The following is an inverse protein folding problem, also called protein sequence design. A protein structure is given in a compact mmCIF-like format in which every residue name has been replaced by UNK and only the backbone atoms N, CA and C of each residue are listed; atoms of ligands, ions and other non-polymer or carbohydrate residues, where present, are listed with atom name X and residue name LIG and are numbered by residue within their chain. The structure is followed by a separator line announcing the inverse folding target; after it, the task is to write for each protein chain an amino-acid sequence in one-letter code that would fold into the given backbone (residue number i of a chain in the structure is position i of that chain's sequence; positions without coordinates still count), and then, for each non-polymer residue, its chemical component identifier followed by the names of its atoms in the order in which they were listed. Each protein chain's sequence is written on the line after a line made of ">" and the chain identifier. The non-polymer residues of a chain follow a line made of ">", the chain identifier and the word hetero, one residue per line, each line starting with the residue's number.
data_IF_895561202633
#
_entry.id   IF_895561202633
#
_cell.length_a   1.000
_cell.length_b   1.000
_cell.length_c   1.000
_cell.angle_alpha   90.00
_cell.angle_beta   90.00
_cell.angle_gamma   90.00
#
_symmetry.space_group_name_H-M   'P 1'
#
loop_
_entity.id
_entity.type
_entity.pdbx_description
1 polymer ?
#
# COMPACT_ATOMS: atom_id res chain seq x y z
N UNK A 1 -30.22 24.28 26.46
CA UNK A 1 -29.29 24.52 26.46
C UNK A 1 -28.45 24.09 25.21
N UNK A 2 -27.57 25.29 24.45
CA UNK A 2 -27.01 25.41 22.97
C UNK A 2 -26.07 24.19 23.45
N UNK A 3 -26.38 23.44 21.87
CA UNK A 3 -25.71 22.25 22.18
C UNK A 3 -23.98 22.96 21.63
N UNK A 4 -22.55 22.85 22.69
CA UNK A 4 -21.48 23.74 22.37
C UNK A 4 -21.44 22.47 21.22
N UNK A 5 -21.38 22.02 20.09
CA UNK A 5 -20.35 21.52 19.09
C UNK A 5 -19.34 21.77 19.23
N UNK A 6 -18.21 20.68 20.07
CA UNK A 6 -17.41 20.50 19.47
C UNK A 6 -16.29 19.84 18.25
N UNK A 7 -15.68 20.95 18.02
CA UNK A 7 -15.29 20.86 16.41
C UNK A 7 -14.07 20.54 16.58
N UNK A 8 -13.83 19.20 15.89
CA UNK A 8 -12.44 18.17 16.19
C UNK A 8 -11.69 18.51 15.12
N UNK A 9 -10.17 18.81 15.29
CA UNK A 9 -9.47 18.62 13.83
C UNK A 9 -9.20 17.46 12.97
N UNK A 10 -9.24 17.82 11.82
CA UNK A 10 -8.78 16.25 10.72
C UNK A 10 -7.92 15.12 11.55
N UNK A 11 -7.20 15.48 12.59
CA UNK A 11 -6.39 14.05 13.25
C UNK A 11 -7.39 14.00 14.45
N UNK A 12 -7.78 14.54 15.41
CA UNK A 12 -8.71 14.15 16.21
C UNK A 12 -10.20 13.40 15.58
N UNK A 13 -10.66 13.74 15.10
CA UNK A 13 -11.70 13.16 14.03
C UNK A 13 -11.18 11.72 13.64
N UNK A 14 -10.17 11.60 13.13
CA UNK A 14 -10.19 10.27 12.86
C UNK A 14 -9.49 9.50 13.82
N UNK A 15 -8.69 10.04 14.86
CA UNK A 15 -8.28 9.07 15.55
C UNK A 15 -9.41 8.81 16.99
N UNK A 16 -10.60 9.76 17.16
CA UNK A 16 -12.01 9.02 17.67
C UNK A 16 -12.61 8.27 16.85
N UNK A 17 -12.79 8.30 16.07
CA UNK A 17 -13.02 7.14 15.23
C UNK A 17 -12.97 5.62 15.23
N UNK A 18 -11.07 5.44 14.95
CA UNK A 18 -10.11 4.59 15.21
C UNK A 18 -10.84 3.89 16.53
N UNK A 19 -10.87 4.92 17.72
CA UNK A 19 -11.08 4.18 19.01
C UNK A 19 -12.22 3.72 19.28
N UNK A 20 -13.21 3.95 18.18
CA UNK A 20 -14.71 3.84 18.69
C UNK A 20 -15.71 4.56 19.39
N UNK A 21 -14.83 5.88 18.97
CA UNK A 21 -15.65 7.21 19.53
C UNK A 21 -16.31 7.69 18.57
N UNK A 22 -17.82 8.55 19.05
CA UNK A 22 -18.59 9.11 17.70
C UNK A 22 -17.87 10.74 17.85
N UNK A 23 -17.65 11.00 16.13
CA UNK A 23 -16.69 11.94 15.85
C UNK A 23 -17.50 12.86 15.60
N UNK A 24 -17.27 14.26 14.92
CA UNK A 24 -18.31 15.50 15.11
C UNK A 24 -19.07 15.05 13.60
N UNK A 25 -18.11 14.66 12.82
CA UNK A 25 -18.71 14.38 11.56
C UNK A 25 -17.97 12.76 11.12
N UNK A 26 -18.35 12.10 10.03
CA UNK A 26 -17.55 10.96 9.41
C UNK A 26 -16.09 11.35 8.95
N UNK A 27 -15.46 10.53 9.68
CA UNK A 27 -13.69 11.26 8.81
C UNK A 27 -13.48 10.54 7.38
N UNK A 28 -12.91 11.21 6.46
CA UNK A 28 -12.97 11.05 5.08
C UNK A 28 -11.50 10.71 4.55
N UNK A 29 -11.23 9.73 3.62
CA UNK A 29 -9.83 9.73 3.09
C UNK A 29 -10.13 9.88 2.17
N UNK A 30 -9.31 10.66 1.52
CA UNK A 30 -9.32 10.97 -0.56
C UNK A 30 -7.41 11.01 -0.49
N UNK A 31 -6.93 10.20 -1.13
CA UNK A 31 -5.55 9.36 -1.30
C UNK A 31 -4.89 9.30 -0.56
N UNK A 32 -5.54 9.23 0.73
CA UNK A 32 -4.39 9.04 1.65
C UNK A 32 -3.88 7.48 1.80
N UNK A 33 -4.30 6.29 0.93
CA UNK A 33 -4.19 5.20 0.82
C UNK A 33 -3.88 4.94 -0.86
N UNK A 34 -3.20 4.09 -1.49
CA UNK A 34 -3.36 3.75 -2.68
C UNK A 34 -4.94 3.18 -3.14
N UNK A 35 -5.64 2.78 -2.54
CA UNK A 35 -7.02 2.18 -2.29
C UNK A 35 -8.02 3.26 -2.53
N UNK A 36 -8.10 4.38 -2.08
CA UNK A 36 -8.89 5.63 -1.64
C UNK A 36 -8.39 6.40 -3.06
N UNK A 37 -6.94 6.36 -3.47
CA UNK A 37 -6.76 7.06 -4.60
C UNK A 37 -7.60 7.39 -5.66
N UNK A 38 -6.80 8.61 -6.90
CA UNK A 38 -7.49 9.04 -8.20
C UNK A 38 -6.42 8.83 -9.11
N UNK A 39 -6.87 8.08 -10.30
CA UNK A 39 -6.36 8.02 -11.32
C UNK A 39 -6.05 8.99 -12.36
N UNK A 40 -4.90 9.48 -12.39
CA UNK A 40 -4.03 10.71 -12.94
C UNK A 40 -4.98 11.47 -13.84
N UNK A 41 -5.60 10.53 -14.61
CA UNK A 41 -6.40 11.20 -15.70
C UNK A 41 -7.54 11.80 -15.08
N UNK A 42 -8.43 11.10 -14.26
CA UNK A 42 -9.80 11.45 -13.86
C UNK A 42 -9.59 12.93 -12.93
N UNK A 43 -8.24 13.08 -12.26
CA UNK A 43 -7.87 13.83 -11.08
C UNK A 43 -7.21 15.16 -12.34
N UNK A 44 -6.73 14.88 -13.37
CA UNK A 44 -6.98 16.50 -14.46
C UNK A 44 -7.98 16.96 -14.78
N UNK A 45 -9.37 15.92 -14.65
CA UNK A 45 -10.88 16.04 -14.77
C UNK A 45 -11.23 16.86 -13.87
N UNK A 46 -10.61 16.75 -12.43
CA UNK A 46 -11.32 16.96 -11.34
C UNK A 46 -10.72 18.58 -10.97
N UNK A 47 -9.59 19.14 -11.17
CA UNK A 47 -8.78 20.29 -11.47
C UNK A 47 -8.78 21.13 -12.78
N UNK A 48 -9.52 20.45 -13.33
CA UNK A 48 -10.80 21.64 -14.82
C UNK A 48 -11.83 21.56 -14.04
N UNK A 49 -12.78 20.90 -13.52
CA UNK A 49 -13.80 21.27 -13.05
C UNK A 49 -13.85 22.14 -11.59
N UNK A 50 -12.57 22.21 -10.83
CA UNK A 50 -12.69 23.38 -9.66
C UNK A 50 -11.86 24.37 -10.06
N UNK A 51 -11.50 24.26 -10.99
CA UNK A 51 -10.93 25.75 -11.78
C UNK A 51 -9.32 26.13 -11.53
N UNK A 52 -8.83 24.88 -10.89
CA UNK A 52 -7.34 24.96 -10.75
C UNK A 52 -6.87 25.11 -12.21
N UNK A 53 -5.21 26.73 -11.67
CA UNK A 53 -4.79 26.71 -13.23
C UNK A 53 -3.43 26.66 -12.80
N UNK A 54 -3.10 26.00 -12.11
CA UNK A 54 -1.83 25.77 -11.31
C UNK A 54 -1.43 24.56 -10.77
N UNK A 55 -0.14 24.09 -10.59
CA UNK A 55 0.25 22.44 -10.04
C UNK A 55 0.47 21.68 -11.52
N UNK A 56 1.32 20.81 -11.65
CA UNK A 56 1.30 19.61 -12.83
C UNK A 56 1.02 18.49 -11.88
N UNK A 57 -0.10 17.84 -12.05
CA UNK A 57 -0.54 15.97 -11.76
C UNK A 57 0.74 15.38 -11.48
N UNK A 58 1.15 15.38 -10.42
CA UNK A 58 2.20 13.98 -9.99
C UNK A 58 1.88 12.60 -9.90
N UNK A 59 2.12 11.93 -11.08
CA UNK A 59 1.74 10.42 -10.45
C UNK A 59 2.81 9.65 -9.82
N UNK A 60 2.55 9.10 -8.67
CA UNK A 60 3.62 8.84 -7.99
C UNK A 60 3.12 6.94 -7.49
N UNK A 61 1.95 6.45 -8.14
CA UNK A 61 1.90 5.20 -8.04
C UNK A 61 1.81 5.04 -9.98
N UNK A 62 2.69 4.76 -10.15
CA UNK A 62 2.97 3.68 -11.78
C UNK A 62 1.86 2.59 -11.74
N UNK A 63 1.60 1.66 -11.16
CA UNK A 63 1.01 0.92 -11.32
C UNK A 63 -0.12 1.10 -11.49
N UNK A 64 -0.94 1.71 -10.72
CA UNK A 64 -2.63 2.00 -10.95
C UNK A 64 -2.57 3.21 -11.66
N UNK A 65 -1.36 4.34 -11.57
CA UNK A 65 -1.35 5.43 -12.86
C UNK A 65 -1.70 6.27 -11.24
N UNK A 66 -1.82 6.43 -10.17
CA UNK A 66 -2.80 7.15 -9.17
C UNK A 66 -1.99 8.23 -9.15
N UNK A 67 -2.19 9.32 -8.80
CA UNK A 67 -2.47 11.22 -8.86
C UNK A 67 -2.07 11.39 -7.32
N UNK A 68 -0.78 12.27 -7.33
CA UNK A 68 -0.86 12.98 -5.76
C UNK A 68 -1.92 14.07 -5.74
N UNK A 69 -2.65 13.81 -4.80
CA UNK A 69 -3.79 15.08 -4.60
C UNK A 69 -2.73 16.15 -4.08
N UNK A 70 -3.28 17.10 -4.84
CA UNK A 70 -2.44 18.91 -4.26
C UNK A 70 -3.86 19.20 -2.78
N UNK A 71 -3.11 19.93 -1.85
CA UNK A 71 -3.64 20.38 -0.97
C UNK A 71 -5.29 21.06 -1.08
N UNK A 72 -5.39 21.60 -1.99
CA UNK A 72 -6.79 22.54 -2.28
C UNK A 72 -7.83 21.65 -2.73
N UNK A 73 -7.09 20.33 -3.26
CA UNK A 73 -8.30 19.06 -3.58
C UNK A 73 -8.51 18.17 -2.25
N UNK A 74 -7.64 17.80 -1.86
CA UNK A 74 -7.58 17.46 -0.51
C UNK A 74 -8.62 18.13 0.58
N UNK A 75 -8.94 19.42 0.77
CA UNK A 75 -9.59 21.02 1.55
C UNK A 75 -10.98 20.38 1.09
N UNK A 76 -11.15 20.69 -0.56
CA UNK A 76 -11.75 20.54 -1.03
C UNK A 76 -13.30 19.29 -0.65
N UNK A 77 -12.72 18.28 -0.67
CA UNK A 77 -13.16 17.30 -0.36
C UNK A 77 -13.02 17.13 1.42
N UNK A 78 -12.50 18.01 2.24
CA UNK A 78 -12.54 18.10 3.75
C UNK A 78 -12.03 16.37 4.31
N UNK A 79 -10.62 15.51 2.83
CA UNK A 79 -10.01 14.91 3.65
C UNK A 79 -9.62 14.80 5.11
N UNK A 80 -9.45 14.13 5.85
CA UNK A 80 -9.12 14.05 6.80
C UNK A 80 -7.58 13.67 7.01
N UNK A 81 -7.18 12.96 6.28
CA UNK A 81 -6.05 11.94 5.94
C UNK A 81 -4.79 12.26 4.99
N UNK A 82 -3.55 12.19 5.25
CA UNK A 82 -2.42 12.65 4.28
C UNK A 82 -1.55 11.73 4.22
N UNK A 83 -1.40 11.21 3.40
CA UNK A 83 -0.47 9.84 2.65
C UNK A 83 1.15 10.04 3.35
N UNK A 84 1.73 8.91 3.96
CA UNK A 84 3.33 9.20 4.10
C UNK A 84 3.66 8.29 3.16
N UNK A 85 4.16 8.60 1.83
CA UNK A 85 4.48 7.30 0.86
C UNK A 85 6.08 7.00 1.61
N UNK A 86 6.05 5.76 0.62
CA UNK A 86 7.31 4.96 0.74
C UNK A 86 8.34 5.59 -0.79
N UNK A 87 9.93 5.02 -0.90
CA UNK A 87 10.30 6.04 -1.72
C UNK A 87 10.44 5.06 -2.85
N UNK A 88 10.25 3.75 -2.85
CA UNK A 88 9.95 3.25 -3.62
C UNK A 88 8.39 2.49 -3.88
N UNK A 89 7.36 3.01 -3.90
CA UNK A 89 6.18 2.53 -3.84
C UNK A 89 5.70 1.00 -4.83
N UNK A 90 6.20 1.34 -5.95
CA UNK A 90 6.25 -0.45 -6.10
C UNK A 90 7.16 -0.18 -7.78
N UNK A 91 7.50 -1.52 -8.21
CA UNK A 91 8.22 -1.86 -9.25
C UNK A 91 9.77 -1.09 -9.06
N UNK A 92 10.07 -0.65 -7.52
CA UNK A 92 11.75 -0.31 -7.31
C UNK A 92 11.27 0.76 -8.10
N UNK A 93 11.06 1.86 -8.22
CA UNK A 93 10.74 2.92 -9.14
C UNK A 93 11.15 4.05 -7.29
N UNK A 94 12.25 4.85 -7.92
CA UNK A 94 11.84 5.91 -6.89
C UNK A 94 11.23 7.40 -7.21
N UNK A 95 10.66 7.97 -6.09
CA UNK A 95 10.09 8.69 -6.35
C UNK A 95 9.69 10.37 -5.80
N UNK A 96 11.49 10.45 -5.47
CA UNK A 96 12.23 11.51 -5.31
C UNK A 96 12.60 12.46 -6.56
N UNK A 97 12.36 12.37 -7.15
CA UNK A 97 12.85 12.89 -8.67
C UNK A 97 11.37 12.75 -9.40
N UNK A 98 11.53 13.88 -10.42
CA UNK A 98 10.36 13.90 -11.25
C UNK A 98 10.95 14.48 -12.41
N UNK A 99 10.35 13.61 -13.82
CA UNK A 99 9.99 14.37 -14.97
C UNK A 99 9.40 14.82 -15.85
N UNK A 100 8.79 15.61 -16.87
CA UNK A 100 7.66 15.59 -17.29
C UNK A 100 7.48 14.76 -18.10
N UNK A 101 6.13 14.16 -18.33
CA UNK A 101 5.18 13.30 -19.11
C UNK A 101 4.36 13.32 -19.73
N UNK A 102 3.34 12.47 -20.22
CA UNK A 102 1.99 12.81 -20.82
C UNK A 102 1.47 11.63 -20.67
N UNK A 103 0.28 11.83 -19.69
CA UNK A 103 -0.79 10.65 -19.38
C UNK A 103 -1.82 10.15 -20.69
N UNK A 104 -2.19 9.15 -20.53
CA UNK A 104 -3.03 8.76 -21.97
C UNK A 104 -4.53 9.64 -22.48
N UNK A 105 -4.29 10.15 -21.50
CA UNK A 105 -5.10 11.15 -21.91
C UNK A 105 -4.90 12.63 -23.15
N UNK A 106 -3.67 12.40 -22.55
CA UNK A 106 -2.76 13.60 -23.34
C UNK A 106 -2.49 14.70 -22.95
N UNK A 107 -2.84 14.72 -21.73
CA UNK A 107 -2.33 16.02 -20.59
C UNK A 107 -1.17 15.87 -20.00
N UNK A 108 0.01 16.91 -19.66
CA UNK A 108 0.62 16.95 -19.10
C UNK A 108 0.91 16.40 -17.43
N UNK A 109 1.73 15.50 -16.85
CA UNK A 109 1.87 15.53 -15.93
C UNK A 109 3.42 15.17 -15.53
N UNK A 110 3.77 14.75 -13.95
CA UNK A 110 5.09 14.62 -14.11
C UNK A 110 5.01 13.01 -13.13
N UNK A 111 5.95 12.06 -14.18
CA UNK A 111 6.10 11.30 -13.38
C UNK A 111 7.39 10.94 -12.80
N UNK A 112 7.91 9.86 -12.08
CA UNK A 112 9.07 9.76 -11.39
C UNK A 112 10.02 9.61 -12.41
N UNK A 113 11.39 10.50 -12.09
CA UNK A 113 12.84 10.45 -12.80
C UNK A 113 13.04 9.34 -13.91
N UNK A 114 12.75 7.82 -12.80
CA UNK A 114 13.61 6.55 -13.83
C UNK A 114 12.19 5.70 -13.98
N UNK A 115 11.17 6.04 -14.37
CA UNK A 115 9.94 5.50 -14.67
C UNK A 115 10.39 6.02 -16.55
N UNK A 116 10.77 4.55 -16.87
CA UNK A 116 10.35 4.48 -18.14
C UNK A 116 9.77 3.12 -18.87
N UNK A 117 9.17 3.13 -19.80
CA UNK A 117 8.16 1.84 -20.43
C UNK A 117 8.92 1.76 -22.22
N UNK A 118 8.99 0.87 -22.48
CA UNK A 118 8.91 0.55 -23.90
C UNK A 118 7.11 -0.15 -24.47
N UNK A 119 7.11 0.15 -25.88
CA UNK A 119 6.28 -0.20 -26.53
C UNK A 119 6.66 -1.28 -27.20
N UNK A 120 6.00 -2.40 -27.25
CA UNK A 120 5.99 -3.90 -27.69
C UNK A 120 5.24 -3.53 -29.15
N UNK A 121 4.94 -4.92 -30.35
CA UNK A 121 4.67 -4.72 -31.60
C UNK A 121 3.18 -4.74 -31.20
N UNK A 122 2.16 -4.90 -30.18
CA UNK A 122 0.72 -4.62 -29.99
C UNK A 122 0.94 -3.12 -29.64
N UNK A 123 1.83 -2.41 -29.18
CA UNK A 123 1.35 -1.07 -28.78
C UNK A 123 1.58 -1.02 -27.07
N UNK A 124 1.35 -2.37 -26.12
CA UNK A 124 1.71 -2.35 -25.15
C UNK A 124 2.79 -1.47 -24.67
N UNK A 125 2.74 -0.59 -23.38
CA UNK A 125 3.37 -0.10 -22.96
C UNK A 125 4.50 -1.79 -21.62
N UNK A 126 5.41 -1.51 -22.16
CA UNK A 126 6.48 -2.42 -21.37
C UNK A 126 7.11 -1.92 -19.95
N UNK A 127 7.61 -2.27 -18.85
CA UNK A 127 8.43 -2.07 -17.96
C UNK A 127 9.37 -2.77 -18.24
N UNK A 128 11.13 -2.59 -18.11
CA UNK A 128 11.81 -3.50 -18.25
C UNK A 128 13.07 -3.18 -17.29
N UNK A 129 13.29 -4.11 -16.55
CA UNK A 129 14.07 -4.14 -15.14
C UNK A 129 15.13 -5.01 -15.40
N UNK A 130 16.59 -5.19 -15.40
CA UNK A 130 17.37 -6.19 -15.67
C UNK A 130 17.16 -7.08 -16.49
N UNK A 131 16.60 -6.44 -18.01
CA UNK A 131 16.24 -6.97 -19.55
C UNK A 131 15.09 -7.73 -19.46
N UNK A 132 14.92 -7.95 -18.51
CA UNK A 132 12.88 -8.68 -18.15
C UNK A 132 11.85 -7.61 -17.94
N UNK A 133 10.51 -8.11 -18.53
CA UNK A 133 9.42 -7.44 -18.67
C UNK A 133 8.88 -7.82 -17.28
N UNK A 134 8.69 -6.52 -16.07
CA UNK A 134 8.60 -6.52 -15.17
C UNK A 134 7.05 -5.98 -15.23
N UNK A 135 6.17 -5.22 -16.05
CA UNK A 135 5.48 -5.17 -15.72
C UNK A 135 4.74 -4.79 -17.41
N UNK A 136 3.60 -4.82 -17.65
CA UNK A 136 2.55 -4.52 -18.67
C UNK A 136 1.41 -3.38 -18.23
N UNK A 137 1.37 -2.39 -19.29
CA UNK A 137 0.19 -2.55 -19.35
C UNK A 137 -0.25 -1.80 -20.80
N UNK A 138 -1.71 -2.42 -21.20
CA UNK A 138 -1.78 -2.94 -23.01
C UNK A 138 -1.93 -1.59 -23.54
N UNK A 139 -2.34 -1.49 -24.48
CA UNK A 139 -2.13 0.00 -25.43
C UNK A 139 -2.83 0.73 -25.35
N UNK A 140 -4.17 0.03 -24.66
CA UNK A 140 -5.74 1.18 -24.02
C UNK A 140 -5.80 0.97 -22.96
N UNK A 141 -5.09 0.31 -21.97
CA UNK A 141 -5.36 0.18 -20.75
C UNK A 141 -5.35 1.25 -19.72
N UNK A 142 -5.51 1.24 -18.77
CA UNK A 142 -5.35 2.51 -17.60
C UNK A 142 -4.18 2.05 -16.39
N UNK A 143 -3.68 0.79 -16.65
CA UNK A 143 -3.02 0.47 -15.43
C UNK A 143 -1.70 -0.66 -15.64
N UNK A 144 -0.89 -0.41 -15.15
CA UNK A 144 0.18 -1.99 -15.30
C UNK A 144 -0.11 -2.82 -14.54
N UNK A 145 -0.19 -4.19 -15.05
CA UNK A 145 -0.23 -4.99 -14.38
C UNK A 145 1.26 -6.21 -14.23
N UNK A 146 1.66 -6.93 -13.23
CA UNK A 146 3.09 -7.81 -13.42
C UNK A 146 2.47 -8.54 -14.17
N UNK A 147 4.02 -8.68 -15.07
CA UNK A 147 4.32 -9.40 -16.33
C UNK A 147 5.24 -10.59 -15.90
N UNK A 148 5.92 -10.43 -14.65
CA UNK A 148 6.71 -11.77 -14.05
C UNK A 148 6.83 -12.26 -12.65
N UNK A 149 6.73 -12.88 -12.35
CA UNK A 149 7.34 -13.27 -10.74
C UNK A 149 8.46 -13.64 -10.54
N UNK A 150 9.06 -13.88 -9.63
CA UNK A 150 10.47 -14.03 -9.68
C UNK A 150 10.56 -15.21 -9.17
N UNK A 151 9.58 -15.85 -8.03
CA UNK A 151 9.66 -17.49 -8.18
C UNK A 151 8.42 -18.30 -8.63
N UNK A 152 8.29 -17.66 -10.49
CA UNK A 152 7.52 -18.49 -11.22
C UNK A 152 7.92 -20.15 -11.34
N UNK A 153 9.34 -20.31 -11.14
CA UNK A 153 9.85 -21.56 -11.57
C UNK A 153 10.12 -21.90 -10.26
N UNK A 154 10.05 -21.94 -8.64
CA UNK A 154 10.51 -22.54 -8.00
C UNK A 154 10.38 -23.35 -7.63
N UNK A 155 11.05 -24.89 -7.00
CA UNK A 155 10.34 -25.65 -6.50
C UNK A 155 10.69 -26.28 -5.19
N UNK A 156 12.02 -25.53 -4.95
CA UNK A 156 12.12 -25.95 -3.08
C UNK A 156 12.32 -24.88 -2.34
N UNK A 157 12.96 -25.00 -1.34
CA UNK A 157 13.02 -24.13 0.31
C UNK A 157 14.65 -23.15 -1.04
N UNK A 158 15.47 -23.98 -1.31
CA UNK A 158 16.66 -23.42 -1.85
C UNK A 158 16.50 -21.87 -3.32
N UNK A 159 15.29 -22.54 -3.44
CA UNK A 159 14.34 -21.38 -4.79
C UNK A 159 14.31 -20.05 -3.99
N UNK A 160 13.50 -20.89 -2.69
CA UNK A 160 12.98 -19.30 -1.84
C UNK A 160 14.52 -18.82 -1.29
N UNK A 161 15.46 -19.81 -0.82
CA UNK A 161 16.37 -19.03 0.11
C UNK A 161 17.22 -17.91 -1.14
N UNK A 162 17.65 -18.02 -2.42
CA UNK A 162 17.99 -17.55 -3.53
C UNK A 162 17.02 -16.24 -3.59
N UNK A 163 15.92 -16.66 -3.32
CA UNK A 163 15.20 -14.62 -3.54
C UNK A 163 15.65 -13.58 -2.86
N UNK A 164 15.59 -12.43 -3.29
CA UNK A 164 16.15 -11.25 -2.62
C UNK A 164 14.66 -10.73 -2.33
N UNK A 165 14.53 -10.49 -1.02
CA UNK A 165 13.13 -9.85 -0.13
C UNK A 165 13.36 -9.02 0.26
N UNK A 166 12.43 -7.78 -0.23
CA UNK A 166 12.70 -6.55 -0.26
C UNK A 166 12.90 -5.91 0.83
N UNK A 167 14.23 -4.99 1.30
CA UNK A 167 14.43 -4.51 3.00
C UNK A 167 14.65 -2.92 2.94
N UNK A 168 14.14 -2.51 3.26
CA UNK A 168 14.27 -0.80 4.04
C UNK A 168 16.10 -0.66 3.82
N UNK A 169 16.09 -0.36 2.82
CA UNK A 169 17.22 0.57 2.79
C UNK A 169 17.58 1.78 3.94
N UNK A 170 18.50 2.43 3.75
CA UNK A 170 19.12 3.72 4.21
C UNK A 170 18.55 4.82 3.86
N UNK A 171 18.23 4.81 2.37
CA UNK A 171 17.56 5.60 1.06
C UNK A 171 16.32 5.94 1.47
N UNK A 172 15.61 4.77 2.02
CA UNK A 172 14.30 4.31 1.98
C UNK A 172 13.72 5.19 3.13
N UNK A 173 14.73 4.49 4.17
CA UNK A 173 14.15 5.17 5.80
C UNK A 173 14.70 6.59 6.01
N UNK A 174 15.35 7.02 5.61
CA UNK A 174 15.88 8.78 5.31
C UNK A 174 14.92 9.22 4.41
N UNK A 175 13.99 8.29 3.45
CA UNK A 175 13.17 9.57 2.76
C UNK A 175 11.93 9.58 3.49
N UNK A 176 11.65 8.50 3.70
CA UNK A 176 10.56 8.12 4.79
C UNK A 176 10.03 9.06 6.05
N UNK A 177 11.72 9.18 6.69
CA UNK A 177 11.66 10.26 7.96
C UNK A 177 11.38 11.93 7.48
N UNK A 178 12.38 12.25 6.26
CA UNK A 178 12.52 13.44 5.82
C UNK A 178 10.72 13.94 5.44
N UNK A 179 9.91 13.35 4.64
CA UNK A 179 8.30 13.32 4.41
C UNK A 179 7.60 13.36 5.37
N UNK A 180 7.93 12.52 6.48
CA UNK A 180 6.53 12.49 7.74
C UNK A 180 7.38 13.72 8.10
N UNK A 181 8.28 14.10 8.65
CA UNK A 181 8.77 15.51 9.39
C UNK A 181 8.27 16.81 8.43
N UNK A 182 8.02 16.74 7.27
CA UNK A 182 7.52 17.72 6.37
C UNK A 182 5.65 17.54 6.46
N UNK A 183 5.32 16.23 6.38
CA UNK A 183 3.85 16.22 6.42
C UNK A 183 3.81 17.09 7.94
N UNK A 184 4.34 16.90 8.60
CA UNK A 184 3.98 17.20 10.22
C UNK A 184 3.42 18.96 9.85
N UNK A 185 4.54 19.31 9.44
CA UNK A 185 4.76 20.69 9.20
C UNK A 185 4.25 21.46 8.38
N UNK A 186 3.63 20.97 7.19
CA UNK A 186 2.10 21.24 6.08
C UNK A 186 1.39 20.84 6.09
N UNK A 187 1.16 19.83 7.24
CA UNK A 187 -0.52 19.36 7.41
C UNK A 187 -0.52 19.15 8.93
N UNK A 188 -0.47 20.40 9.85
CA UNK A 188 0.00 20.03 11.32
C UNK A 188 -1.33 19.42 11.95
N UNK A 189 -2.45 19.50 11.45
CA UNK A 189 -3.78 19.02 11.89
C UNK A 189 -4.62 17.59 11.22
N UNK A 190 -3.70 17.01 10.51
CA UNK A 190 -4.15 16.29 9.39
C UNK A 190 -3.78 14.48 10.50
N UNK A 191 -4.25 13.73 10.25
CA UNK A 191 -4.17 12.25 10.63
C UNK A 191 -2.93 11.82 9.48
N UNK A 192 -1.99 11.40 9.59
CA UNK A 192 -0.85 10.89 8.85
C UNK A 192 -0.90 9.36 8.49
N UNK A 193 -1.22 8.58 7.43
CA UNK A 193 -1.12 7.45 7.54
C UNK A 193 -0.01 6.79 6.50
N UNK A 194 0.87 6.08 7.31
CA UNK A 194 2.23 5.40 6.91
C UNK A 194 2.15 4.57 5.78
N UNK A 195 2.24 4.29 4.61
CA UNK A 195 2.07 2.82 4.04
C UNK A 195 3.43 2.66 4.48
N UNK A 196 3.09 1.27 5.01
CA UNK A 196 4.01 -0.01 5.47
C UNK A 196 3.80 -0.95 4.72
N UNK A 197 2.80 -1.77 3.60
CA UNK A 197 2.77 -2.62 3.23
C UNK A 197 2.44 -3.83 4.03
N UNK A 198 3.62 -4.82 4.40
CA UNK A 198 3.28 -6.32 4.81
C UNK A 198 2.32 -7.19 4.93
N UNK A 199 2.13 -7.62 3.87
CA UNK A 199 1.44 -8.62 2.81
C UNK A 199 1.96 -9.94 2.83
N UNK A 200 1.24 -11.00 3.41
CA UNK A 200 1.68 -12.39 2.82
C UNK A 200 1.01 -13.39 1.72
N UNK A 201 -0.26 -13.01 1.55
CA UNK A 201 -1.20 -13.74 0.62
C UNK A 201 -0.56 -12.70 -0.92
N UNK A 202 -0.77 -11.51 -0.92
CA UNK A 202 -0.99 -10.53 -1.98
C UNK A 202 1.01 -10.76 -2.31
N UNK A 203 1.86 -10.92 -1.62
CA UNK A 203 3.18 -10.80 -1.65
C UNK A 203 3.61 -12.19 -2.45
N UNK A 204 2.63 -13.85 -1.76
CA UNK A 204 2.37 -14.55 -2.29
C UNK A 204 2.41 -14.59 -4.15
N UNK A 205 1.10 -13.82 -4.82
CA UNK A 205 0.56 -13.62 -5.82
C UNK A 205 2.23 -13.41 -6.78
N UNK A 206 2.54 -11.90 -6.14
CA UNK A 206 3.48 -11.09 -6.51
C UNK A 206 4.87 -11.85 -7.26
N UNK A 207 4.79 -12.50 -6.32
CA UNK A 207 6.00 -13.70 -6.19
C UNK A 207 5.82 -14.49 -7.04
N UNK A 208 5.24 -15.54 -7.17
CA UNK A 208 5.02 -17.11 -7.64
C UNK A 208 3.88 -17.05 -8.94
N UNK A 209 3.46 -15.65 -8.70
CA UNK A 209 2.09 -15.59 -9.96
C UNK A 209 0.69 -16.57 -9.23
N UNK A 210 -0.37 -16.21 -9.34
CA UNK A 210 -1.69 -16.92 -8.92
C UNK A 210 -1.73 -18.15 -9.40
N UNK A 211 -1.85 -18.31 -10.27
CA UNK A 211 -1.96 -19.88 -10.84
C UNK A 211 -0.87 -20.87 -9.61
N UNK A 212 0.23 -20.69 -10.21
CA UNK A 212 1.07 -21.64 -9.08
C UNK A 212 0.77 -21.23 -7.62
N UNK A 213 0.96 -20.14 -6.99
CA UNK A 213 1.25 -19.63 -5.75
C UNK A 213 0.01 -20.40 -5.00
N UNK A 214 -1.46 -20.58 -5.74
CA UNK A 214 -2.73 -21.24 -5.85
C UNK A 214 -2.76 -22.90 -5.31
N UNK A 215 -1.49 -23.13 -6.60
CA UNK A 215 -1.36 -25.11 -6.53
C UNK A 215 -0.15 -24.72 -5.61
N UNK A 216 -0.37 -24.40 -5.31
CA UNK A 216 1.43 -24.71 -4.12
C UNK A 216 0.73 -24.82 -2.78
N UNK A 217 0.03 -23.85 -2.48
CA UNK A 217 -0.86 -23.46 -1.20
C UNK A 217 -1.19 -24.86 -0.95
N UNK A 218 -1.80 -26.01 -1.81
CA UNK A 218 -2.18 -27.11 -2.02
C UNK A 218 -1.66 -28.21 -1.93
N UNK A 219 -0.50 -28.27 -2.82
CA UNK A 219 0.33 -29.05 -3.23
C UNK A 219 1.41 -29.52 -2.39
N UNK A 220 2.08 -28.21 -2.11
CA UNK A 220 3.50 -27.84 -1.54
C UNK A 220 2.94 -27.12 -0.63
N UNK A 221 1.96 -27.60 0.53
CA UNK A 221 1.89 -26.11 1.73
C UNK A 221 2.97 -26.02 2.52
N UNK A 222 4.27 -27.57 2.54
CA UNK A 222 5.34 -26.64 3.56
C UNK A 222 6.42 -25.78 3.14
N UNK A 223 6.32 -25.73 1.74
CA UNK A 223 7.06 -24.93 0.54
C UNK A 223 7.02 -23.59 1.39
N UNK A 224 5.06 -22.78 0.83
CA UNK A 224 5.19 -21.92 1.19
C UNK A 224 4.52 -21.32 2.69
N UNK A 225 4.80 -22.64 3.71
CA UNK A 225 5.10 -22.19 4.90
C UNK A 225 6.19 -21.51 5.02
N UNK A 226 7.46 -22.26 4.76
CA UNK A 226 8.73 -21.85 4.61
C UNK A 226 9.22 -20.61 3.93
N UNK A 227 8.33 -20.32 2.99
CA UNK A 227 8.58 -19.21 1.71
C UNK A 227 7.79 -17.66 2.83
N UNK A 228 6.57 -17.98 4.16
CA UNK A 228 5.90 -17.12 4.43
C UNK A 228 6.34 -17.11 5.70
N UNK A 229 7.67 -17.71 6.36
CA UNK A 229 8.69 -17.71 7.66
C UNK A 229 9.29 -16.64 7.20
N UNK A 230 9.95 -17.32 5.84
CA UNK A 230 10.87 -16.06 5.44
C UNK A 230 10.35 -14.56 5.10
N UNK A 231 9.18 -14.29 5.05
CA UNK A 231 8.80 -13.27 4.33
C UNK A 231 8.32 -12.12 5.69
N UNK A 232 7.66 -13.06 6.81
CA UNK A 232 7.60 -12.50 7.84
C UNK A 232 9.20 -12.52 8.81
N UNK A 233 9.94 -12.93 8.71
CA UNK A 233 11.16 -12.39 9.17
C UNK A 233 11.78 -10.79 8.94
N UNK A 234 11.63 -10.54 7.45
CA UNK A 234 11.82 -9.62 6.54
C UNK A 234 10.69 -8.77 7.28
N UNK A 235 9.52 -8.80 7.01
CA UNK A 235 8.66 -7.94 7.56
C UNK A 235 9.17 -7.50 9.35
N UNK A 236 9.13 -8.38 10.48
CA UNK A 236 9.49 -7.82 11.41
C UNK A 236 11.11 -7.02 11.10
N UNK A 237 11.55 -7.25 10.42
CA UNK A 237 13.12 -6.34 10.99
C UNK A 237 12.75 -5.02 10.04
N UNK A 238 12.06 -4.98 9.06
CA UNK A 238 11.76 -3.43 7.98
C UNK A 238 10.45 -3.23 9.17
N UNK A 239 9.67 -3.27 9.87
CA UNK A 239 8.38 -3.05 11.09
C UNK A 239 9.41 -2.58 11.98
N UNK A 240 10.32 -2.93 12.08
CA UNK A 240 11.22 -2.16 13.54
C UNK A 240 11.74 -1.16 13.15
N UNK A 241 12.44 -0.96 11.52
CA UNK A 241 13.21 0.17 11.14
C UNK A 241 12.25 1.28 11.25
N UNK A 242 10.90 0.85 10.24
CA UNK A 242 10.25 1.70 10.02
C UNK A 242 9.68 2.76 10.95
N UNK A 243 9.01 1.77 12.14
CA UNK A 243 8.82 2.56 13.09
C UNK A 243 9.29 3.02 14.05
N UNK A 244 10.78 2.87 14.19
CA UNK A 244 11.59 3.48 15.07
C UNK A 244 12.51 4.95 13.82
N UNK A 245 12.12 4.88 12.71
CA UNK A 245 12.21 6.01 12.03
C UNK A 245 10.96 7.25 11.82
N UNK A 246 9.74 6.48 12.11
CA UNK A 246 8.26 7.19 11.62
C UNK A 246 7.45 7.20 12.91
N UNK A 247 7.38 6.55 13.73
CA UNK A 247 6.42 6.25 14.68
C UNK A 247 6.17 7.30 15.78
N UNK A 248 6.56 8.10 15.19
CA UNK A 248 6.22 9.50 16.15
C UNK A 248 5.73 10.41 15.29
N UNK A 249 5.50 10.25 14.09
CA UNK A 249 5.13 10.85 13.10
C UNK A 249 3.53 10.37 12.57
N UNK A 250 3.38 9.13 12.53
CA UNK A 250 2.30 8.17 11.96
C UNK A 250 1.07 8.79 12.58
N UNK A 251 -0.22 8.37 12.63
CA UNK A 251 -1.41 8.44 13.32
C UNK A 251 -1.94 6.86 12.89
N UNK A 252 -1.25 6.78 11.67
CA UNK A 252 -2.38 5.07 10.71
C UNK A 252 -0.83 4.36 10.78
N UNK A 253 -0.84 3.08 10.99
CA UNK A 253 0.36 2.56 10.31
C UNK A 253 -0.83 1.44 9.55
N UNK A 254 -0.45 1.79 7.80
CA UNK A 254 -1.18 0.72 6.64
C UNK A 254 -0.74 -0.61 6.29
N UNK A 255 -1.53 -1.74 7.00
CA UNK A 255 -0.87 -2.86 6.34
C UNK A 255 -2.33 -3.79 5.66
N UNK A 256 -2.12 -4.40 5.23
CA UNK A 256 -3.42 -5.33 4.49
C UNK A 256 -2.60 -6.44 3.16
N UNK A 257 -3.90 -7.25 2.87
CA UNK A 257 -3.61 -8.21 1.92
C UNK A 257 -5.04 -7.93 0.69
N UNK A 258 -4.83 -8.10 -0.25
CA UNK A 258 -5.97 -8.28 -1.03
C UNK A 258 -6.21 -9.76 -1.25
N UNK A 259 -7.11 -10.34 -0.39
CA UNK A 259 -7.72 -11.91 0.01
C UNK A 259 -9.35 -12.29 -1.13
N UNK A 260 -9.65 -11.09 -1.55
CA UNK A 260 -10.85 -11.23 -2.37
C UNK A 260 -10.95 -10.81 -3.82
N UNK A 261 -12.08 -11.65 -4.37
CA UNK A 261 -12.43 -11.72 -5.56
C UNK A 261 -14.14 -10.80 -5.90
N UNK A 262 -14.33 -10.71 -7.16
CA UNK A 262 -15.57 -10.42 -7.19
C UNK A 262 -16.82 -11.04 -6.59
N UNK A 263 -16.37 -12.60 -6.53
CA UNK A 263 -17.46 -13.18 -6.27
C UNK A 263 -17.04 -14.39 -4.50
N UNK A 264 -16.07 -13.53 -3.94
CA UNK A 264 -15.61 -14.17 -2.62
C UNK A 264 -14.06 -14.38 -2.72
N UNK A 265 -13.95 -14.90 -2.10
CA UNK A 265 -11.80 -15.52 -1.06
C UNK A 265 -11.74 -16.15 -2.15
N UNK A 266 -10.45 -15.80 -2.46
CA UNK A 266 -9.49 -16.42 -3.37
C UNK A 266 -9.28 -17.63 -2.98
N UNK A 267 -9.23 -18.43 -1.66
CA UNK A 267 -8.71 -19.31 -0.73
C UNK A 267 -10.27 -19.30 0.27
N UNK A 268 -10.24 -20.77 0.63
CA UNK A 268 -11.45 -21.10 1.54
C UNK A 268 -11.04 -20.42 3.17
N UNK A 269 -11.67 -19.56 4.05
CA UNK A 269 -11.80 -19.46 5.45
C UNK A 269 -10.60 -20.43 6.17
N UNK A 270 -10.99 -21.38 6.05
CA UNK A 270 -10.41 -22.70 6.86
C UNK A 270 -8.97 -22.54 6.28
N UNK A 271 -8.62 -22.42 5.14
CA UNK A 271 -7.29 -22.27 4.27
C UNK A 271 -6.28 -20.81 4.74
N UNK A 272 -7.14 -20.25 4.66
CA UNK A 272 -6.95 -18.85 5.30
C UNK A 272 -6.11 -18.91 7.00
N UNK A 273 -6.95 -19.02 7.93
CA UNK A 273 -6.75 -19.44 8.86
C UNK A 273 -5.95 -20.60 9.12
N UNK A 274 -5.45 -21.53 8.72
CA UNK A 274 -4.00 -22.42 8.44
C UNK A 274 -3.12 -21.98 7.81
N UNK A 275 -2.65 -21.46 6.42
CA UNK A 275 -1.39 -21.07 5.69
C UNK A 275 -1.19 -19.37 5.27
N UNK A 276 -2.26 -18.47 5.88
CA UNK A 276 -2.08 -16.70 6.03
C UNK A 276 -1.71 -15.99 7.15
N UNK A 277 -3.01 -16.53 8.18
CA UNK A 277 -3.12 -15.65 9.29
C UNK A 277 -2.16 -15.62 10.32
N UNK A 278 -1.77 -16.85 10.53
CA UNK A 278 -0.49 -17.06 11.23
C UNK A 278 0.51 -16.07 11.19
N UNK A 279 0.93 -15.86 9.91
CA UNK A 279 1.96 -14.80 9.81
C UNK A 279 1.28 -13.28 9.75
N UNK A 280 0.52 -13.40 9.29
CA UNK A 280 -0.33 -11.86 9.06
C UNK A 280 -0.49 -11.49 10.76
N UNK A 281 -0.92 -12.24 11.47
CA UNK A 281 -0.75 -12.25 12.90
C UNK A 281 0.36 -11.90 14.18
N UNK A 282 1.38 -12.36 13.11
CA UNK A 282 3.03 -12.54 13.97
C UNK A 282 3.25 -10.87 13.76
N UNK A 283 3.06 -10.55 12.41
CA UNK A 283 3.18 -8.87 11.91
C UNK A 283 2.51 -8.15 12.92
N UNK A 284 0.94 -8.18 12.78
CA UNK A 284 0.21 -7.45 13.61
C UNK A 284 0.60 -7.22 15.37
N UNK A 285 0.83 -8.43 15.81
CA UNK A 285 1.33 -8.49 17.47
C UNK A 285 2.58 -8.11 17.88
N UNK A 286 3.73 -7.40 16.72
CA UNK A 286 4.64 -6.96 17.00
C UNK A 286 4.22 -5.71 16.90
N UNK A 287 3.50 -5.21 16.21
CA UNK A 287 3.08 -3.68 15.73
C UNK A 287 2.40 -3.15 17.01
N UNK A 288 1.54 -3.87 17.76
CA UNK A 288 0.99 -3.68 19.10
C UNK A 288 2.12 -3.93 20.62
N UNK A 289 3.18 -4.28 20.38
CA UNK A 289 4.69 -4.75 21.19
C UNK A 289 5.09 -3.68 20.65
N UNK A 290 5.23 -3.23 19.55
CA UNK A 290 6.41 -1.88 19.47
C UNK A 290 5.35 -0.91 20.33
N UNK A 291 4.53 -0.26 20.05
CA UNK A 291 3.65 0.45 20.04
C UNK A 291 2.64 0.26 21.00
N UNK A 292 2.33 0.64 22.18
CA UNK A 292 1.33 0.00 23.26
C UNK A 292 0.45 1.34 23.21
N UNK A 293 0.81 2.33 22.77
CA UNK A 293 -0.32 3.40 22.42
C UNK A 293 -1.34 3.46 21.69
N UNK A 294 -1.08 2.76 20.52
CA UNK A 294 -2.30 1.95 19.61
C UNK A 294 -3.09 1.00 20.92
N UNK A 295 -4.03 1.81 21.55
CA UNK A 295 -5.41 1.32 21.96
C UNK A 295 -5.23 -0.47 21.94
N UNK A 296 -4.89 -1.29 22.80
CA UNK A 296 -5.31 -2.45 22.80
C UNK A 296 -6.77 -2.74 22.36
N UNK A 297 -6.98 -2.96 20.96
CA UNK A 297 -8.36 -3.61 21.07
C UNK A 297 -8.57 -4.89 22.00
N UNK A 298 -9.34 -5.13 22.36
CA UNK A 298 -9.73 -6.35 23.77
C UNK A 298 -9.24 -7.53 22.90
N UNK A 299 -8.25 -8.53 23.23
CA UNK A 299 -7.76 -9.80 22.44
C UNK A 299 -10.12 -10.19 21.72
N UNK A 300 -10.03 -10.31 20.57
CA UNK A 300 -11.06 -10.65 19.83
C UNK A 300 -10.88 -12.10 20.24
N UNK A 301 -11.79 -12.69 21.29
CA UNK A 301 -11.66 -13.46 21.98
C UNK A 301 -12.89 -14.93 20.80
N UNK A 302 -11.95 -15.38 20.07
CA UNK A 302 -12.22 -16.07 18.88
C UNK A 302 -12.13 -16.98 19.56
N UNK A 303 -13.15 -17.51 20.83
CA UNK A 303 -13.54 -18.66 20.96
C UNK A 303 -13.82 -19.49 20.18
N UNK A 304 -12.78 -20.87 20.02
CA UNK A 304 -12.45 -21.45 18.83
C UNK A 304 -14.04 -22.74 19.87
N UNK A 305 -15.34 -22.61 19.29
CA UNK A 305 -16.11 -23.23 19.77
C UNK A 305 -15.96 -24.11 18.29
N UNK A 306 -16.16 -25.52 18.48
CA UNK A 306 -15.61 -27.02 17.87
C UNK A 306 -16.77 -27.10 17.33
N UNK A 307 -17.70 -26.86 16.03
CA UNK A 307 -18.72 -27.34 15.56
C UNK A 307 -18.78 -28.80 15.61
N UNK A 308 -18.87 -29.27 16.72
CA UNK A 308 -19.51 -30.66 16.56
C UNK A 308 -20.91 -30.81 16.54
N UNK A 309 -21.59 -31.24 15.22
CA UNK A 309 -22.30 -32.19 14.65
C UNK A 309 -22.35 -32.50 13.40
#
# INVERSE_FOLDING_TARGET
>A
MKEVKIFMTHRERVLAALNHREPDRVPIDFGAMRSTGIHACTYVEVKKYLGMKHGIVKVYDIMQMLAEPEREVIEYFKADIVQLHRLRPVFGIPIDRWKEGVLPNGEKCLYPKEFNYVKNKKGDKELIVNGRVVARMPKNGHWFDFASFPLADAESEKDIDAHKFDKFDEQELSFIKNQAEKLKKDYPDYAVLGEFGGTIFEEGLFTFGLEKYLTLLIRKPKLIQYFNEKLVEVHLENLKNYLAAVGDYIDIIRMGDDLGTQNGPYISPKHYRKYIKPYQKAIYDEVHRINPRGQSLPPFMWEYTPLHT
#
